data_IF_310066123851
#
_entry.id   IF_310066123851
#
_cell.length_a   1.000
_cell.length_b   1.000
_cell.length_c   1.000
_cell.angle_alpha   90.00
_cell.angle_beta   90.00
_cell.angle_gamma   90.00
#
_symmetry.space_group_name_H-M   'P 1'
#
loop_
_entity.id
_entity.type
_entity.pdbx_description
1 polymer ?
#
# COMPACT_ATOMS: atom_id res chain seq x y z
N UNK A 1 9.93 8.35 -7.69
CA UNK A 1 10.61 7.47 -5.95
C UNK A 1 9.26 7.01 -5.92
N UNK A 2 7.64 7.40 -6.55
CA UNK A 2 6.44 6.98 -5.93
C UNK A 2 6.44 5.34 -6.51
N UNK A 3 6.94 5.20 -7.83
CA UNK A 3 6.55 3.60 -8.26
C UNK A 3 7.17 2.93 -7.60
N UNK A 4 8.57 3.00 -6.71
CA UNK A 4 8.97 2.00 -6.01
C UNK A 4 8.27 1.89 -4.53
N UNK A 5 7.80 2.90 -3.83
CA UNK A 5 7.21 3.22 -2.50
C UNK A 5 5.79 2.16 -2.99
N UNK A 6 4.95 2.13 -4.35
CA UNK A 6 4.11 1.38 -4.17
C UNK A 6 4.42 0.47 -4.29
N UNK A 7 5.37 -0.17 -5.17
CA UNK A 7 5.75 -1.65 -5.32
C UNK A 7 6.12 -2.16 -3.78
N UNK A 8 7.15 -1.54 -3.13
CA UNK A 8 6.98 -1.91 -2.02
C UNK A 8 6.25 -1.94 -0.65
N UNK A 9 5.12 -1.20 -0.91
CA UNK A 9 4.14 -1.12 0.12
C UNK A 9 3.15 -2.15 -0.50
N UNK A 10 3.04 -2.50 -1.77
CA UNK A 10 2.59 -3.62 -2.34
C UNK A 10 2.52 -5.00 -1.90
N UNK A 11 4.23 -5.41 -2.19
CA UNK A 11 4.62 -6.43 -1.51
C UNK A 11 4.42 -6.87 0.20
N UNK A 12 4.86 -5.64 0.59
CA UNK A 12 4.60 -6.09 2.14
C UNK A 12 2.92 -6.19 2.66
N UNK A 13 1.91 -5.34 1.75
CA UNK A 13 0.51 -6.07 2.10
C UNK A 13 0.83 -7.36 1.78
N UNK A 14 1.30 -7.56 0.61
CA UNK A 14 1.16 -9.25 0.29
C UNK A 14 1.52 -10.38 0.85
N UNK A 15 2.67 -9.86 1.43
CA UNK A 15 3.56 -10.67 2.43
C UNK A 15 2.76 -10.61 3.69
N UNK A 16 2.48 -10.40 4.18
CA UNK A 16 1.32 -9.60 5.05
C UNK A 16 0.11 -10.60 5.13
N UNK A 17 -0.71 -10.69 4.17
CA UNK A 17 -2.25 -11.05 3.77
C UNK A 17 -1.72 -12.85 3.44
N UNK A 18 -0.92 -12.86 2.92
CA UNK A 18 -0.13 -14.66 2.62
C UNK A 18 0.04 -15.28 4.20
N UNK A 19 0.68 -14.99 4.91
CA UNK A 19 1.54 -14.94 6.24
C UNK A 19 0.08 -14.65 7.11
N UNK A 20 -0.21 -16.68 7.22
CA UNK A 20 -1.49 -16.41 8.11
C UNK A 20 -0.90 -16.50 9.89
N UNK A 21 0.19 -16.21 10.09
CA UNK A 21 0.96 -15.82 11.57
C UNK A 21 0.29 -14.30 11.89
N UNK A 22 0.06 -13.32 10.81
CA UNK A 22 -0.19 -11.61 10.76
C UNK A 22 -1.70 -11.75 10.69
N UNK A 23 -3.00 -12.78 10.97
CA UNK A 23 -4.02 -12.69 11.54
C UNK A 23 -4.41 -11.94 12.09
N UNK A 24 -3.95 -11.93 13.05
CA UNK A 24 -4.02 -11.09 14.44
C UNK A 24 -4.42 -10.27 14.88
N UNK A 25 -4.89 -9.38 15.97
CA UNK A 25 -5.26 -7.98 15.36
C UNK A 25 -4.11 -6.65 14.82
N UNK A 26 -2.66 -7.31 15.47
CA UNK A 26 -2.00 -6.66 14.81
C UNK A 26 -1.59 -6.49 13.20
N UNK A 27 -1.97 -7.61 12.87
CA UNK A 27 -1.71 -7.99 11.02
C UNK A 27 -2.61 -6.89 10.61
N UNK A 28 -4.40 -7.33 10.97
CA UNK A 28 -4.97 -6.33 10.95
C UNK A 28 -4.87 -4.67 10.52
N UNK A 29 -3.91 -4.18 11.48
CA UNK A 29 -3.77 -2.71 11.69
C UNK A 29 -2.55 -2.58 10.55
N UNK A 30 -1.46 -3.47 10.84
CA UNK A 30 -0.69 -3.22 9.37
C UNK A 30 -1.33 -3.65 7.82
N UNK A 31 -2.07 -3.92 8.13
CA UNK A 31 -2.94 -4.29 6.70
C UNK A 31 -3.62 -3.15 6.27
N UNK A 32 -4.51 -2.27 7.21
CA UNK A 32 -4.85 -1.55 6.88
C UNK A 32 -4.12 -0.37 6.83
N UNK A 33 -2.84 0.25 7.37
CA UNK A 33 -1.95 1.23 7.37
C UNK A 33 -1.22 0.84 6.14
N UNK A 34 -0.90 -0.08 5.54
CA UNK A 34 -0.84 -0.19 4.37
C UNK A 34 -1.37 0.23 3.16
N UNK A 35 -2.94 -0.31 3.02
CA UNK A 35 -3.79 -0.17 2.63
C UNK A 35 -4.03 1.57 2.01
N UNK A 36 -3.55 2.24 3.59
CA UNK A 36 -3.59 3.83 3.57
C UNK A 36 -2.85 4.43 2.70
N UNK A 37 -1.61 3.71 2.83
CA UNK A 37 -0.29 4.36 2.28
C UNK A 37 -0.47 4.03 0.80
N UNK A 38 -1.09 2.76 0.07
CA UNK A 38 -1.08 2.64 -1.15
C UNK A 38 -2.55 3.18 -1.92
N UNK A 39 -3.32 4.02 -0.59
CA UNK A 39 -4.06 4.47 -1.61
C UNK A 39 -3.93 5.82 -1.61
N UNK A 40 -3.64 6.20 -0.53
CA UNK A 40 -2.58 8.01 -0.93
C UNK A 40 -1.78 7.40 -2.29
N UNK A 41 -0.67 7.01 -2.69
CA UNK A 41 0.10 6.95 -3.57
C UNK A 41 -0.72 6.75 -4.50
N UNK A 42 -1.71 6.05 -4.96
CA UNK A 42 -2.51 5.76 -5.58
C UNK A 42 -3.03 7.38 -6.47
N UNK A 43 -3.47 8.02 -5.28
CA UNK A 43 -4.23 9.14 -5.48
C UNK A 43 -3.57 10.32 -6.29
N UNK A 44 -1.99 10.41 -4.94
CA UNK A 44 -0.44 11.78 -5.77
C UNK A 44 -0.87 10.98 -7.37
N UNK A 45 -0.52 9.82 -8.03
CA UNK A 45 -0.34 9.16 -9.05
C UNK A 45 -1.39 9.83 -9.73
N UNK A 46 -2.47 9.75 -9.74
CA UNK A 46 -3.65 10.27 -10.66
C UNK A 46 -3.43 11.26 -10.31
N UNK A 47 -3.41 11.81 -9.70
CA UNK A 47 -3.20 13.72 -9.83
C UNK A 47 -2.24 14.21 -10.70
N UNK A 48 -0.92 13.86 -10.67
CA UNK A 48 -0.02 13.94 -11.57
C UNK A 48 -0.22 13.63 -12.81
N UNK A 49 -1.30 12.88 -12.76
CA UNK A 49 -1.75 12.36 -14.21
C UNK A 49 -2.50 12.99 -14.44
N UNK A 50 -3.52 13.71 -14.31
CA UNK A 50 -4.19 14.69 -14.48
C UNK A 50 -3.49 16.22 -14.26
N UNK A 51 -2.81 16.47 -13.78
CA UNK A 51 -2.01 17.84 -14.01
C UNK A 51 -1.26 17.89 -15.40
N UNK A 52 -0.65 16.81 -16.05
CA UNK A 52 0.36 16.61 -16.93
C UNK A 52 -0.49 16.20 -18.36
N UNK A 53 -1.61 16.00 -18.03
CA UNK A 53 -2.87 15.98 -19.74
C UNK A 53 -3.27 17.22 -19.85
#
# INVERSE_FOLDING_TARGET
>A
VSLFGFISNGLSLYIITTNSQFRNAYGALSTVGLLCNIQTLSIMLIWEAIVII
#
